data_IF_212171107474
#
_entry.id   IF_212171107474
#
_cell.length_a   1.000
_cell.length_b   1.000
_cell.length_c   1.000
_cell.angle_alpha   90.00
_cell.angle_beta   90.00
_cell.angle_gamma   90.00
#
_symmetry.space_group_name_H-M   'P 1'
#
loop_
_entity.id
_entity.type
_entity.pdbx_description
1 polymer ?
#
# COMPACT_ATOMS: atom_id res chain seq x y z
N UNK A 1 58.63 21.38 31.39
CA UNK A 1 57.19 22.17 31.49
C UNK A 1 56.72 22.32 30.09
N UNK A 2 55.91 21.40 29.55
CA UNK A 2 54.99 22.13 28.01
C UNK A 2 54.16 22.23 28.81
N UNK A 3 53.29 22.84 28.23
CA UNK A 3 51.72 23.39 28.69
C UNK A 3 50.92 22.42 28.09
N UNK A 4 50.05 21.42 28.49
CA UNK A 4 49.40 20.68 28.15
C UNK A 4 47.78 21.87 27.71
N UNK A 5 48.11 22.60 27.38
CA UNK A 5 46.80 23.10 27.01
C UNK A 5 46.53 23.54 25.61
N UNK A 6 47.37 23.27 24.67
CA UNK A 6 46.70 22.96 23.33
C UNK A 6 46.60 22.12 22.58
N UNK A 7 46.01 20.96 23.59
CA UNK A 7 45.28 19.62 22.79
C UNK A 7 43.86 19.76 23.60
N UNK A 8 43.10 21.26 24.15
CA UNK A 8 41.79 21.36 23.05
C UNK A 8 41.56 20.88 21.79
N UNK A 9 41.68 19.81 21.31
CA UNK A 9 41.11 19.48 20.03
C UNK A 9 39.72 19.65 19.61
N UNK A 10 39.44 20.39 19.01
CA UNK A 10 38.36 20.42 17.78
C UNK A 10 37.83 18.92 17.77
N UNK A 11 36.74 18.73 18.65
CA UNK A 11 36.61 17.04 18.49
C UNK A 11 35.27 17.62 17.23
N UNK A 12 36.18 17.01 16.22
CA UNK A 12 35.05 17.05 14.77
C UNK A 12 33.99 16.28 15.29
N UNK A 13 32.63 16.59 15.90
CA UNK A 13 31.70 15.91 16.07
C UNK A 13 31.19 15.52 14.92
N UNK A 14 31.22 13.84 14.63
CA UNK A 14 30.76 12.84 13.50
C UNK A 14 29.51 12.90 13.72
N UNK A 15 28.82 13.09 12.55
CA UNK A 15 27.61 13.01 12.41
C UNK A 15 26.79 11.85 12.94
N UNK A 16 25.94 10.97 13.52
CA UNK A 16 25.70 9.71 13.83
C UNK A 16 24.42 9.56 12.98
N UNK A 17 24.21 7.99 12.61
CA UNK A 17 23.01 7.73 12.04
C UNK A 17 21.44 7.97 11.94
N UNK A 18 21.33 8.48 13.29
CA UNK A 18 19.97 9.13 13.71
C UNK A 18 19.84 10.87 12.74
N UNK A 19 21.25 11.14 12.73
CA UNK A 19 21.16 12.52 12.03
C UNK A 19 20.91 12.40 10.55
N UNK A 20 19.85 12.14 9.91
CA UNK A 20 19.95 11.65 8.49
C UNK A 20 20.36 12.68 7.16
N UNK A 21 20.09 14.21 7.41
CA UNK A 21 20.75 14.93 6.62
C UNK A 21 22.04 14.99 6.70
N UNK A 22 22.43 15.08 7.81
CA UNK A 22 24.63 15.44 7.79
C UNK A 22 25.01 13.96 8.06
N UNK A 23 24.58 12.85 8.54
CA UNK A 23 25.13 11.71 8.30
C UNK A 23 25.20 11.12 6.86
N UNK A 24 24.02 11.08 6.17
CA UNK A 24 24.13 10.42 4.88
C UNK A 24 24.87 10.76 3.71
N UNK A 25 25.64 12.26 3.72
CA UNK A 25 26.59 12.99 3.06
C UNK A 25 27.48 12.75 3.52
N UNK A 26 27.90 12.83 4.97
CA UNK A 26 29.05 12.18 5.43
C UNK A 26 29.53 10.99 4.82
N UNK A 27 28.48 9.95 5.29
CA UNK A 27 28.96 8.74 5.45
C UNK A 27 29.27 8.77 4.03
N UNK A 28 28.69 8.96 2.99
CA UNK A 28 28.98 8.66 1.68
C UNK A 28 30.40 9.31 1.45
N UNK A 29 30.87 10.27 1.84
CA UNK A 29 32.18 11.22 1.80
C UNK A 29 33.25 10.51 2.07
N UNK A 30 33.20 9.65 3.10
CA UNK A 30 34.10 8.56 4.01
C UNK A 30 33.97 7.31 3.50
N UNK A 31 33.35 6.99 2.63
CA UNK A 31 33.71 5.61 1.65
C UNK A 31 34.15 6.01 0.65
N UNK A 32 33.96 7.18 0.14
CA UNK A 32 35.21 7.75 -1.06
C UNK A 32 33.67 7.61 -2.10
N UNK A 33 32.62 8.38 -1.94
CA UNK A 33 31.81 8.11 -2.88
C UNK A 33 32.33 8.68 -4.38
N UNK A 34 32.45 7.91 -5.45
CA UNK A 34 32.31 8.70 -6.82
C UNK A 34 31.51 9.74 -7.38
N UNK A 35 30.31 10.02 -6.32
CA UNK A 35 29.51 11.18 -6.22
C UNK A 35 29.51 11.67 -5.01
N UNK A 36 28.49 13.12 -5.38
CA UNK A 36 28.16 14.22 -4.10
C UNK A 36 27.23 13.87 -3.96
N UNK A 37 26.99 13.68 -2.37
CA UNK A 37 25.57 13.28 -2.13
C UNK A 37 24.87 14.61 -1.54
N UNK A 38 23.99 15.33 -1.89
CA UNK A 38 23.05 16.73 -1.14
C UNK A 38 21.60 16.26 -0.76
N UNK A 39 21.57 16.62 0.56
CA UNK A 39 20.35 15.98 1.28
C UNK A 39 19.60 17.60 1.58
N UNK A 40 18.27 18.04 0.42
CA UNK A 40 17.68 18.93 0.75
C UNK A 40 16.76 18.77 1.66
N UNK A 41 16.49 19.46 2.90
CA UNK A 41 15.51 19.40 3.63
C UNK A 41 14.08 20.13 3.11
N UNK A 42 12.90 19.25 2.93
CA UNK A 42 11.41 20.11 2.85
C UNK A 42 10.76 19.74 4.13
N UNK A 43 9.95 20.54 4.29
CA UNK A 43 9.29 20.53 6.22
C UNK A 43 7.42 20.70 5.21
N UNK A 44 7.08 19.17 5.82
CA UNK A 44 5.83 19.12 5.89
C UNK A 44 4.34 20.00 5.91
N UNK A 45 4.15 20.49 4.82
CA UNK A 45 2.84 21.54 4.74
C UNK A 45 1.87 21.03 5.58
N UNK A 46 1.37 21.45 6.56
CA UNK A 46 0.13 21.15 7.39
C UNK A 46 -1.41 20.59 6.39
N UNK A 47 -1.20 19.01 6.38
CA UNK A 47 -2.36 18.83 6.37
C UNK A 47 -3.42 19.26 7.29
N UNK A 48 -4.23 20.78 6.72
CA UNK A 48 -5.34 21.37 7.49
C UNK A 48 -6.42 19.76 7.59
N UNK A 49 -6.38 19.50 8.32
CA UNK A 49 -7.99 18.64 9.00
C UNK A 49 -8.53 19.80 9.45
N UNK A 50 -9.26 20.19 8.98
CA UNK A 50 -11.07 21.02 9.38
C UNK A 50 -11.02 21.63 10.84
N UNK A 51 -10.89 22.56 10.90
CA UNK A 51 -11.49 23.65 11.77
C UNK A 51 -12.44 24.60 10.98
N UNK A 52 -13.54 24.70 11.18
CA UNK A 52 -14.61 25.94 11.50
C UNK A 52 -14.36 27.20 10.37
N UNK A 53 -15.79 26.69 9.24
CA UNK A 53 -15.74 27.92 8.49
C UNK A 53 -16.93 28.81 9.29
N UNK A 54 -16.06 29.24 10.11
CA UNK A 54 -16.98 30.87 10.64
C UNK A 54 -17.48 31.73 9.74
N UNK A 55 -18.38 31.86 9.28
CA UNK A 55 -19.09 32.90 8.36
C UNK A 55 -19.07 34.28 9.02
N UNK A 56 -17.92 35.07 8.43
CA UNK A 56 -17.54 36.14 8.00
C UNK A 56 -18.43 37.27 7.18
N UNK A 57 -19.56 37.46 7.90
CA UNK A 57 -19.99 38.58 6.73
C UNK A 57 -19.30 39.66 6.42
N UNK A 58 -19.00 39.48 5.26
CA UNK A 58 -18.35 41.74 4.50
C UNK A 58 -19.54 41.85 3.66
N UNK A 59 -20.33 42.12 3.64
CA UNK A 59 -20.95 43.58 2.87
C UNK A 59 -19.93 44.44 2.69
N UNK A 60 -19.83 44.64 1.23
CA UNK A 60 -20.38 45.55 0.77
C UNK A 60 -19.92 47.04 0.33
N UNK A 61 -19.68 47.45 -0.84
CA UNK A 61 -19.32 49.38 -0.93
C UNK A 61 -17.26 49.49 -0.69
N UNK A 62 -16.41 49.47 -1.63
CA UNK A 62 -16.98 50.63 -2.85
C UNK A 62 -16.57 50.84 -3.86
N UNK A 63 -16.93 51.52 -5.25
CA UNK A 63 -16.32 51.64 -6.53
C UNK A 63 -15.32 52.67 -6.44
N UNK A 64 -14.56 52.74 -7.07
CA UNK A 64 -14.06 53.79 -7.76
C UNK A 64 -13.17 53.58 -8.94
N UNK A 65 -13.46 54.48 -10.31
CA UNK A 65 -13.23 54.33 -11.41
C UNK A 65 -11.79 54.14 -12.08
N UNK A 66 -12.36 53.40 -13.00
CA UNK A 66 -11.21 54.30 -14.58
C UNK A 66 -10.96 53.19 -15.66
N UNK A 67 -11.84 52.95 -16.65
CA UNK A 67 -12.16 53.47 -17.80
C UNK A 67 -11.00 53.00 -18.97
N UNK A 68 -11.24 52.38 -19.78
CA UNK A 68 -10.74 52.79 -21.43
C UNK A 68 -9.30 52.42 -21.50
N UNK A 69 -8.77 51.69 -22.39
CA UNK A 69 -9.61 51.34 -23.77
C UNK A 69 -9.21 50.23 -24.70
N UNK A 70 -10.15 49.95 -25.70
CA UNK A 70 -10.53 48.78 -26.70
C UNK A 70 -10.03 49.21 -27.64
N UNK A 71 -9.16 48.57 -28.73
CA UNK A 71 -9.00 48.98 -30.13
C UNK A 71 -9.35 47.44 -30.97
N UNK A 72 -10.01 47.45 -31.70
CA UNK A 72 -10.58 46.43 -32.34
C UNK A 72 -9.82 45.98 -33.97
N UNK A 73 -10.02 44.72 -34.17
CA UNK A 73 -9.99 44.60 -36.23
C UNK A 73 -8.57 44.12 -36.54
N UNK A 74 -8.18 43.20 -37.33
CA UNK A 74 -9.30 42.70 -38.53
C UNK A 74 -9.01 40.77 -39.42
N UNK A 75 -9.65 40.12 -39.42
CA UNK A 75 -9.68 39.25 -40.53
C UNK A 75 -8.47 39.06 -41.46
N UNK A 76 -8.22 37.59 -41.45
CA UNK A 76 -7.86 36.90 -42.74
C UNK A 76 -7.98 35.47 -42.42
N UNK A 77 -8.70 34.80 -43.31
CA UNK A 77 -8.58 33.37 -43.56
C UNK A 77 -7.65 33.57 -44.97
N UNK A 78 -6.90 32.27 -45.22
CA UNK A 78 -7.44 31.28 -46.14
C UNK A 78 -7.10 30.03 -46.06
N UNK A 79 -7.55 29.27 -46.95
CA UNK A 79 -7.16 28.05 -46.93
C UNK A 79 -6.07 26.85 -47.43
N UNK A 80 -6.21 25.46 -46.90
CA UNK A 80 -5.76 24.38 -47.49
C UNK A 80 -4.43 24.29 -47.63
N UNK A 81 -4.01 22.97 -47.53
CA UNK A 81 -2.55 21.69 -47.67
C UNK A 81 -1.71 21.34 -46.75
N UNK A 82 -1.64 20.18 -46.44
CA UNK A 82 0.23 19.83 -46.24
C UNK A 82 -0.37 19.20 -44.72
N UNK A 83 -0.46 18.09 -44.47
CA UNK A 83 -0.04 16.88 -43.76
C UNK A 83 1.19 16.89 -43.49
N UNK A 84 1.77 17.73 -42.57
CA UNK A 84 3.20 17.06 -42.16
C UNK A 84 3.51 17.18 -40.60
N UNK A 85 3.59 15.60 -40.35
CA UNK A 85 4.13 15.30 -39.12
C UNK A 85 5.59 16.43 -38.30
N UNK A 86 4.18 16.82 -37.37
CA UNK A 86 5.24 18.48 -36.48
C UNK A 86 5.84 17.92 -35.32
N UNK A 87 7.15 17.85 -35.55
CA UNK A 87 8.01 17.70 -34.51
C UNK A 87 7.55 18.43 -33.01
N UNK A 88 7.56 17.12 -31.92
CA UNK A 88 7.57 17.31 -30.52
C UNK A 88 8.81 18.77 -30.61
N UNK A 89 8.48 19.53 -29.92
CA UNK A 89 9.43 20.17 -29.41
C UNK A 89 10.69 19.80 -28.01
N UNK A 90 11.55 19.33 -28.77
CA UNK A 90 12.94 19.00 -27.58
C UNK A 90 13.13 20.46 -27.01
N UNK A 91 13.57 20.12 -25.76
CA UNK A 91 14.25 21.17 -25.55
C UNK A 91 13.81 21.95 -24.31
N UNK A 92 13.36 21.17 -23.51
CA UNK A 92 14.08 21.72 -21.65
C UNK A 92 15.21 20.78 -21.25
N UNK A 93 16.22 21.24 -22.07
CA UNK A 93 17.38 20.75 -20.74
C UNK A 93 18.05 21.23 -19.74
N UNK A 94 17.32 20.92 -18.37
CA UNK A 94 17.84 21.77 -17.25
C UNK A 94 19.06 20.38 -17.08
N UNK A 95 20.29 20.97 -16.83
CA UNK A 95 21.58 20.58 -16.84
C UNK A 95 21.13 19.73 -15.10
N UNK A 96 21.52 18.54 -15.52
CA UNK A 96 21.26 17.83 -14.01
C UNK A 96 23.22 17.87 -14.25
N UNK A 97 23.03 18.72 -12.49
CA UNK A 97 24.60 18.50 -12.62
C UNK A 97 25.63 17.19 -12.37
N UNK A 98 26.29 17.01 -13.52
CA UNK A 98 26.77 15.39 -13.19
C UNK A 98 27.69 15.57 -12.27
N UNK A 99 27.50 13.94 -11.40
CA UNK A 99 27.90 13.78 -10.21
C UNK A 99 27.51 14.17 -8.74
N UNK A 100 26.38 14.95 -8.60
CA UNK A 100 25.15 15.29 -7.71
C UNK A 100 24.40 14.48 -7.99
N UNK A 101 24.06 13.29 -6.35
CA UNK A 101 22.84 12.95 -6.13
C UNK A 101 22.16 14.00 -5.55
N UNK A 102 20.69 14.56 -5.43
CA UNK A 102 20.07 15.04 -4.29
C UNK A 102 19.03 14.09 -3.87
N UNK A 103 19.22 14.24 -2.85
CA UNK A 103 18.20 13.51 -2.05
C UNK A 103 17.19 14.11 -0.86
N UNK A 104 15.90 14.43 -1.29
CA UNK A 104 14.44 15.05 -0.62
C UNK A 104 14.55 14.38 0.65
N UNK A 105 14.92 15.17 2.04
CA UNK A 105 14.70 14.67 3.46
C UNK A 105 13.14 15.79 3.72
N UNK A 106 11.55 15.08 3.57
CA UNK A 106 10.86 15.79 3.85
C UNK A 106 10.88 15.48 6.06
N UNK A 107 10.58 16.39 6.24
CA UNK A 107 10.30 16.67 7.83
C UNK A 107 9.31 17.07 8.41
N UNK A 108 9.11 16.85 9.27
CA UNK A 108 7.62 16.89 10.34
C UNK A 108 8.47 18.49 11.23
N UNK A 109 7.50 19.39 11.28
CA UNK A 109 7.53 20.36 12.43
C UNK A 109 8.97 20.58 13.87
N UNK A 110 8.72 18.83 14.15
CA UNK A 110 9.06 18.42 15.01
C UNK A 110 10.78 18.23 15.17
N UNK A 111 11.33 17.68 13.49
CA UNK A 111 12.37 17.33 13.04
C UNK A 111 12.76 16.17 13.21
N UNK A 112 10.96 15.34 12.45
CA UNK A 112 11.57 14.02 12.36
C UNK A 112 11.29 13.76 10.98
N UNK A 113 12.25 13.06 10.47
CA UNK A 113 12.08 12.72 9.01
C UNK A 113 10.71 11.70 8.69
N UNK A 114 9.77 11.79 7.73
CA UNK A 114 8.55 11.30 7.32
C UNK A 114 8.99 10.98 5.85
N UNK A 115 9.08 11.68 5.33
CA UNK A 115 9.33 11.23 3.84
C UNK A 115 10.85 11.18 3.22
N UNK A 116 11.41 10.08 2.61
CA UNK A 116 12.70 10.58 1.53
C UNK A 116 11.96 10.52 0.03
N UNK A 117 12.65 11.23 -0.68
CA UNK A 117 12.24 11.33 -2.06
C UNK A 117 13.03 11.81 -3.19
N UNK A 118 12.91 11.04 -3.94
CA UNK A 118 14.19 10.86 -4.92
C UNK A 118 13.45 11.68 -6.75
N UNK A 119 13.98 12.91 -6.62
CA UNK A 119 13.41 14.16 -7.47
C UNK A 119 13.98 14.19 -9.01
N UNK A 120 13.94 13.62 -9.77
CA UNK A 120 14.43 13.94 -11.18
C UNK A 120 16.25 13.18 -10.85
N UNK A 121 16.40 12.55 -10.59
CA UNK A 121 17.77 11.26 -10.66
C UNK A 121 17.91 10.37 -11.38
N UNK A 122 19.13 10.79 -12.47
CA UNK A 122 19.99 10.17 -12.87
C UNK A 122 19.84 8.70 -12.93
N UNK A 123 20.40 8.64 -11.93
CA UNK A 123 20.51 7.19 -11.07
C UNK A 123 20.96 6.86 -9.92
N UNK A 124 20.63 6.08 -9.27
CA UNK A 124 19.89 5.50 -7.76
C UNK A 124 21.82 5.08 -7.24
N UNK A 125 22.61 5.26 -6.77
CA UNK A 125 23.68 4.44 -7.13
C UNK A 125 23.39 3.59 -5.50
N UNK A 126 24.36 2.19 -5.75
CA UNK A 126 23.51 1.24 -4.96
C UNK A 126 24.25 1.70 -3.00
N UNK A 127 25.46 2.19 -3.37
CA UNK A 127 26.41 2.59 -2.04
C UNK A 127 25.32 3.73 -1.26
N UNK A 128 24.72 4.62 -1.76
CA UNK A 128 24.11 5.46 -1.56
C UNK A 128 22.52 5.03 -0.70
N UNK A 129 21.78 3.54 -1.28
CA UNK A 129 21.19 2.68 -0.67
C UNK A 129 21.36 2.19 0.40
N UNK A 130 22.63 1.81 0.57
CA UNK A 130 23.05 1.29 1.56
C UNK A 130 23.15 1.94 2.80
N UNK A 131 24.07 3.17 2.71
CA UNK A 131 24.29 4.01 3.71
C UNK A 131 22.93 4.52 4.16
N UNK A 132 21.74 4.60 3.46
CA UNK A 132 20.40 5.05 3.92
C UNK A 132 19.81 3.91 4.88
N UNK A 133 20.04 2.85 4.19
CA UNK A 133 19.78 1.41 5.06
C UNK A 133 20.39 1.39 6.65
N UNK A 134 21.28 2.06 6.68
CA UNK A 134 22.01 1.98 8.22
C UNK A 134 21.40 3.50 9.00
N UNK A 135 20.71 4.50 8.37
CA UNK A 135 20.10 5.58 9.02
C UNK A 135 18.78 4.85 9.09
N UNK A 136 17.87 4.73 7.95
CA UNK A 136 16.73 4.49 8.06
C UNK A 136 15.96 3.69 9.37
N UNK A 137 16.71 2.69 10.03
CA UNK A 137 16.01 1.96 11.12
C UNK A 137 15.56 3.12 11.93
N UNK A 138 16.56 3.86 12.28
CA UNK A 138 16.59 5.10 13.46
C UNK A 138 15.34 5.77 13.28
N UNK A 139 14.48 5.98 11.99
CA UNK A 139 13.52 6.83 12.09
C UNK A 139 11.65 6.06 12.30
N UNK A 140 11.46 5.98 12.98
CA UNK A 140 10.62 5.21 13.58
C UNK A 140 8.95 6.12 12.83
N UNK A 141 9.27 7.05 12.59
CA UNK A 141 8.00 7.71 11.89
C UNK A 141 8.50 7.96 10.36
N UNK A 142 9.17 7.76 9.86
CA UNK A 142 9.47 7.42 8.37
C UNK A 142 8.16 6.20 7.20
N UNK A 143 7.53 6.90 7.01
CA UNK A 143 6.42 6.32 6.13
C UNK A 143 6.38 6.32 4.99
N UNK A 144 7.33 6.75 4.23
CA UNK A 144 6.69 7.17 2.69
C UNK A 144 8.58 7.15 2.17
N UNK A 145 8.32 6.60 0.95
CA UNK A 145 9.64 6.60 -0.02
C UNK A 145 8.72 6.76 -1.09
N UNK A 146 9.12 8.13 -1.69
CA UNK A 146 9.01 8.56 -2.87
C UNK A 146 10.61 8.48 -4.30
N UNK A 147 10.40 7.93 -5.48
CA UNK A 147 11.35 7.74 -6.28
C UNK A 147 10.38 8.07 -7.93
N UNK A 148 10.63 9.32 -8.51
CA UNK A 148 9.66 10.13 -9.41
C UNK A 148 11.15 10.22 -10.77
N UNK A 149 11.04 10.35 -11.93
CA UNK A 149 12.03 10.28 -13.07
C UNK A 149 13.17 9.97 -12.72
N UNK A 150 13.27 8.53 -11.95
CA UNK A 150 14.49 8.02 -12.08
C UNK A 150 14.88 6.68 -12.79
N UNK A 151 16.24 6.66 -13.11
CA UNK A 151 16.38 5.19 -13.59
C UNK A 151 17.18 4.44 -12.30
N UNK A 152 16.19 3.16 -11.79
CA UNK A 152 16.10 2.43 -11.39
C UNK A 152 16.90 0.69 -11.76
N UNK A 153 17.87 0.15 -11.36
CA UNK A 153 18.56 -1.19 -11.60
C UNK A 153 18.00 -1.78 -10.88
N UNK A 154 17.69 -2.72 -11.17
CA UNK A 154 17.55 -4.45 -10.31
C UNK A 154 18.03 -4.38 -8.91
N UNK A 155 18.69 -3.98 -8.77
CA UNK A 155 19.93 -4.40 -7.61
C UNK A 155 19.30 -3.37 -6.34
N UNK A 156 19.20 -1.84 -7.34
CA UNK A 156 18.84 -0.91 -6.49
C UNK A 156 17.22 -2.01 -5.95
N UNK A 157 16.35 -1.83 -6.10
CA UNK A 157 15.00 -2.36 -5.41
C UNK A 157 15.52 -3.68 -4.61
N UNK A 158 16.31 -4.71 -4.76
CA UNK A 158 16.63 -5.41 -4.34
C UNK A 158 17.02 -4.82 -2.50
N UNK A 159 18.14 -4.08 -2.75
CA UNK A 159 18.62 -2.79 -1.73
C UNK A 159 17.20 -2.33 -0.94
N UNK A 160 16.35 -1.71 -2.38
CA UNK A 160 15.45 -1.48 -0.89
C UNK A 160 14.50 -2.10 0.05
N UNK A 161 14.63 -3.39 -0.95
CA UNK A 161 13.24 -4.60 0.03
C UNK A 161 14.01 -4.88 1.32
N UNK A 162 15.41 -5.04 1.81
CA UNK A 162 16.10 -5.38 2.84
C UNK A 162 15.69 -4.69 4.01
N UNK A 163 15.67 -3.53 3.68
CA UNK A 163 15.27 -2.75 4.64
C UNK A 163 13.42 -2.72 4.92
N UNK A 164 12.93 -3.01 3.81
CA UNK A 164 11.59 -2.88 4.00
C UNK A 164 11.05 -3.49 5.13
N UNK A 165 11.20 -4.84 5.44
CA UNK A 165 11.22 -5.31 6.72
C UNK A 165 11.40 -5.02 7.96
N UNK A 166 12.30 -4.26 8.11
CA UNK A 166 13.02 -3.49 9.37
C UNK A 166 11.91 -2.05 9.68
N UNK A 167 11.55 -1.91 9.28
CA UNK A 167 10.97 -0.65 8.99
C UNK A 167 9.48 -0.66 8.95
N UNK A 168 8.91 0.94 9.51
CA UNK A 168 7.64 1.36 9.25
C UNK A 168 7.20 2.00 7.87
N UNK A 169 7.79 1.61 6.52
CA UNK A 169 7.49 2.13 5.86
C UNK A 169 6.10 1.27 5.49
N UNK A 170 4.57 2.83 5.28
CA UNK A 170 3.43 2.26 4.77
C UNK A 170 3.37 2.52 3.10
N UNK A 171 4.26 3.14 2.75
CA UNK A 171 4.00 3.98 1.42
C UNK A 171 5.35 3.73 0.52
N UNK A 172 5.19 3.57 -0.68
CA UNK A 172 6.27 3.37 -1.86
C UNK A 172 5.46 3.99 -3.35
N UNK A 173 6.00 4.90 -3.45
CA UNK A 173 5.71 5.48 -4.84
C UNK A 173 6.77 5.90 -6.12
N UNK A 174 6.86 4.93 -6.96
CA UNK A 174 8.31 4.71 -8.19
C UNK A 174 7.91 4.92 -9.33
N UNK A 175 6.68 6.30 -9.30
CA UNK A 175 5.94 6.68 -10.66
C UNK A 175 7.00 7.29 -11.95
N UNK A 176 6.86 6.74 -13.21
CA UNK A 176 7.92 7.56 -13.92
C UNK A 176 9.27 6.86 -13.65
N UNK A 177 9.33 5.78 -12.90
CA UNK A 177 10.76 5.21 -12.82
C UNK A 177 10.76 4.27 -12.95
N UNK A 178 11.19 3.57 -14.66
CA UNK A 178 10.55 2.12 -14.65
C UNK A 178 11.88 1.62 -14.79
N UNK A 179 12.28 0.00 -14.28
CA UNK A 179 13.26 -0.33 -13.85
C UNK A 179 14.06 -1.65 -14.39
N UNK A 180 15.06 -0.98 -15.22
CA UNK A 180 15.30 -2.41 -16.19
C UNK A 180 15.69 -3.65 -15.67
N UNK A 181 15.51 -4.47 -14.47
CA UNK A 181 14.82 -5.82 -14.43
C UNK A 181 13.50 -5.90 -14.26
N UNK A 182 12.69 -4.97 -14.05
CA UNK A 182 11.58 -4.92 -13.87
C UNK A 182 10.84 -5.83 -12.56
N UNK A 183 11.85 -6.46 -11.63
CA UNK A 183 11.66 -7.35 -10.60
C UNK A 183 10.79 -6.03 -9.43
N UNK A 184 9.67 -5.88 -10.03
CA UNK A 184 9.17 -4.90 -8.90
C UNK A 184 7.97 -5.84 -7.65
N UNK A 185 8.47 -7.06 -7.71
CA UNK A 185 7.35 -8.16 -7.06
C UNK A 185 8.38 -8.17 -5.82
N UNK A 186 9.84 -7.96 -5.80
CA UNK A 186 10.69 -8.25 -4.51
C UNK A 186 10.26 -7.18 -3.00
N UNK A 187 9.30 -6.11 -3.53
CA UNK A 187 9.19 -5.16 -2.95
C UNK A 187 7.87 -6.04 -1.93
N UNK A 188 7.60 -6.68 -2.23
CA UNK A 188 6.22 -7.48 -2.36
C UNK A 188 6.20 -9.21 -1.54
N UNK A 189 7.60 -9.17 -1.44
CA UNK A 189 8.15 -10.79 -1.37
C UNK A 189 8.16 -10.97 0.04
N UNK A 190 8.78 -9.90 0.60
CA UNK A 190 9.67 -10.12 2.33
C UNK A 190 7.64 -9.52 3.23
N UNK A 191 7.95 -9.71 4.52
CA UNK A 191 6.86 -9.22 5.31
C UNK A 191 7.40 -7.85 5.50
N UNK A 192 5.91 -6.62 4.88
CA UNK A 192 6.49 -4.87 5.29
C UNK A 192 5.07 -4.82 6.26
N UNK A 193 5.06 -3.64 6.25
CA UNK A 193 3.70 -2.94 6.57
C UNK A 193 3.33 -2.06 5.55
N UNK A 194 3.66 -2.24 4.26
CA UNK A 194 3.68 -1.71 3.16
C UNK A 194 2.19 -1.56 2.85
N UNK A 195 1.10 -0.57 2.47
CA UNK A 195 -0.12 0.30 2.64
C UNK A 195 -0.41 0.39 0.63
N UNK A 196 0.67 1.01 0.48
CA UNK A 196 0.27 1.93 -0.65
C UNK A 196 1.28 1.62 -1.39
N UNK A 197 1.14 1.08 -2.95
CA UNK A 197 2.25 0.76 -3.67
C UNK A 197 1.86 1.44 -5.17
N UNK A 198 2.40 2.43 -5.68
CA UNK A 198 2.05 3.15 -6.91
C UNK A 198 3.33 2.75 -7.80
N UNK A 199 3.13 2.21 -8.82
CA UNK A 199 4.05 2.09 -10.39
C UNK A 199 3.33 2.71 -11.25
N UNK A 200 2.93 4.17 -11.66
CA UNK A 200 2.70 4.53 -12.34
C UNK A 200 3.15 4.90 -13.83
N UNK A 201 3.01 4.23 -14.94
CA UNK A 201 4.22 5.00 -15.74
C UNK A 201 5.60 4.44 -15.62
N UNK A 202 5.76 3.16 -14.87
CA UNK A 202 6.60 2.22 -14.74
C UNK A 202 7.04 1.61 -16.78
N UNK A 203 6.62 1.48 -17.60
CA UNK A 203 6.12 0.37 -18.71
C UNK A 203 5.94 -0.82 -18.10
N UNK A 204 5.19 -1.09 -17.18
CA UNK A 204 4.81 -2.64 -16.87
C UNK A 204 4.02 -3.33 -18.04
N UNK A 205 3.97 -4.08 -18.32
CA UNK A 205 3.72 -5.52 -18.89
C UNK A 205 2.80 -6.43 -18.05
N UNK A 206 1.84 -7.39 -18.92
CA UNK A 206 1.30 -8.63 -18.26
C UNK A 206 2.06 -9.30 -17.74
N UNK A 207 3.17 -9.53 -18.21
CA UNK A 207 4.02 -10.22 -17.34
C UNK A 207 4.43 -9.97 -16.03
N UNK A 208 4.77 -9.02 -16.01
CA UNK A 208 5.25 -7.84 -14.76
C UNK A 208 3.98 -7.82 -13.62
N UNK A 209 3.14 -7.98 -14.29
CA UNK A 209 1.34 -7.60 -13.84
C UNK A 209 1.66 -9.16 -12.49
N UNK A 210 1.64 -10.02 -13.71
CA UNK A 210 1.34 -11.36 -13.02
C UNK A 210 2.16 -12.01 -12.02
N UNK A 211 3.30 -11.74 -12.03
CA UNK A 211 4.21 -11.58 -11.22
C UNK A 211 4.04 -11.07 -9.79
N UNK A 212 3.39 -9.36 -10.15
CA UNK A 212 3.11 -8.71 -8.69
C UNK A 212 1.86 -9.56 -8.31
N UNK A 213 0.66 -10.14 -9.25
CA UNK A 213 -0.59 -10.73 -8.39
C UNK A 213 -0.24 -11.68 -8.01
N UNK A 214 1.13 -12.20 -8.24
CA UNK A 214 0.81 -13.63 -7.63
C UNK A 214 1.20 -13.39 -5.89
N UNK A 215 2.08 -12.02 -5.78
CA UNK A 215 2.19 -11.83 -4.76
C UNK A 215 0.84 -11.41 -3.55
N UNK A 216 0.09 -10.83 -4.36
CA UNK A 216 -0.85 -10.40 -3.49
C UNK A 216 -2.46 -11.76 -3.41
N UNK A 217 -1.82 -12.82 -3.76
CA UNK A 217 -2.57 -14.16 -3.08
C UNK A 217 -2.22 -14.55 -2.02
N UNK A 218 -3.20 -14.71 -0.90
CA UNK A 218 -3.51 -15.09 -0.02
C UNK A 218 -2.63 -16.65 0.36
N UNK A 219 -1.73 -16.88 1.02
CA UNK A 219 -1.69 -16.20 2.17
C UNK A 219 -0.28 -15.42 2.21
N UNK A 220 0.14 -15.29 1.00
CA UNK A 220 1.70 -14.37 1.19
C UNK A 220 1.48 -12.73 1.73
N UNK A 221 2.45 -12.20 2.20
CA UNK A 221 3.00 -11.27 3.36
C UNK A 221 1.93 -9.58 2.76
N UNK A 222 1.96 -9.52 1.38
CA UNK A 222 1.48 -8.61 0.81
C UNK A 222 0.09 -8.50 0.51
N UNK A 223 -0.36 -9.40 0.83
CA UNK A 223 -2.03 -10.12 0.65
C UNK A 223 -2.34 -9.49 2.19
N UNK A 224 -1.74 -9.50 2.99
CA UNK A 224 -2.57 -8.64 4.30
C UNK A 224 -2.36 -7.42 5.02
N UNK A 225 -1.47 -6.92 4.08
CA UNK A 225 -1.19 -5.36 3.75
C UNK A 225 -1.10 -4.17 3.11
N UNK A 226 -1.17 -4.82 1.73
CA UNK A 226 -1.85 -3.92 0.64
C UNK A 226 -3.07 -3.64 1.03
N UNK A 227 -2.95 -2.30 0.59
CA UNK A 227 -4.69 -1.39 0.61
C UNK A 227 -5.14 -0.76 -0.40
N UNK A 228 -3.94 -0.36 -1.06
CA UNK A 228 -3.59 1.12 -2.44
C UNK A 228 -2.49 0.12 -3.43
N UNK A 229 -3.12 -0.23 -4.80
CA UNK A 229 -2.29 -0.52 -5.35
C UNK A 229 -2.79 0.31 -6.70
N UNK A 230 -1.51 1.21 -7.38
CA UNK A 230 -1.62 2.31 -8.31
C UNK A 230 -0.75 1.63 -9.60
N UNK A 231 -0.96 1.50 -10.40
CA UNK A 231 -0.68 0.84 -11.72
C UNK A 231 -0.94 1.38 -13.32
N UNK A 232 -1.49 2.73 -13.39
CA UNK A 232 -1.75 3.43 -14.14
C UNK A 232 -0.88 3.94 -15.10
N UNK A 233 -1.03 4.08 -16.27
CA UNK A 233 -0.30 4.39 -17.89
C UNK A 233 0.65 2.93 -17.81
N UNK A 234 0.71 2.04 -18.07
CA UNK A 234 1.16 0.96 -18.10
C UNK A 234 0.76 0.24 -19.64
N UNK A 235 1.52 -1.15 -19.76
CA UNK A 235 1.16 -1.45 -21.14
C UNK A 235 0.06 -2.82 -20.39
N UNK A 236 -0.76 -3.05 -19.69
CA UNK A 236 -1.45 -3.89 -19.07
C UNK A 236 -2.63 -4.37 -20.41
N UNK A 237 -2.40 -5.33 -20.68
CA UNK A 237 -3.54 -5.82 -21.48
C UNK A 237 -4.53 -7.19 -20.80
N UNK A 238 -5.45 -7.51 -21.37
CA UNK A 238 -6.27 -8.95 -20.61
C UNK A 238 -5.82 -9.36 -20.05
N UNK A 239 -4.27 -9.94 -20.23
CA UNK A 239 -3.73 -11.15 -19.26
C UNK A 239 -3.51 -10.86 -18.28
N UNK A 240 -2.59 -9.60 -18.13
CA UNK A 240 -2.95 -9.05 -16.83
C UNK A 240 -3.77 -8.82 -16.08
N UNK A 241 -4.38 -8.36 -16.66
CA UNK A 241 -6.17 -7.73 -15.67
C UNK A 241 -6.69 -9.03 -15.33
N UNK A 242 -6.49 -9.95 -15.83
CA UNK A 242 -6.71 -11.84 -15.85
C UNK A 242 -6.42 -12.17 -14.28
N UNK A 243 -4.76 -12.12 -14.46
CA UNK A 243 -3.61 -12.23 -12.98
C UNK A 243 -3.99 -11.75 -11.97
N UNK A 244 -4.54 -10.51 -12.19
CA UNK A 244 -4.94 -9.45 -11.27
C UNK A 244 -6.09 -10.40 -10.52
N UNK A 245 -7.43 -10.47 -11.81
CA UNK A 245 -8.48 -10.80 -11.28
C UNK A 245 -7.94 -12.06 -9.98
N UNK A 246 -6.93 -12.56 -10.68
CA UNK A 246 -6.74 -14.22 -10.03
C UNK A 246 -6.61 -13.79 -8.34
N UNK A 247 -5.12 -13.09 -8.47
CA UNK A 247 -5.57 -12.72 -7.29
C UNK A 247 -6.00 -12.01 -6.34
N UNK A 248 -7.12 -11.09 -6.57
CA UNK A 248 -8.63 -10.61 -5.91
C UNK A 248 -9.50 -11.68 -5.79
N UNK A 249 -9.35 -12.77 -5.93
CA UNK A 249 -10.60 -14.21 -5.72
C UNK A 249 -9.85 -14.42 -3.88
N UNK A 250 -8.74 -14.45 -3.62
CA UNK A 250 -8.33 -14.25 -2.26
C UNK A 250 -7.65 -13.67 -1.67
N UNK A 251 -7.49 -12.44 -2.48
CA UNK A 251 -6.86 -11.07 -1.66
C UNK A 251 -8.41 -10.18 -1.14
N UNK A 252 -8.26 -10.20 0.43
CA UNK A 252 -9.38 -9.10 0.63
C UNK A 252 -9.43 -7.94 1.43
N UNK A 253 -7.48 -7.23 1.12
CA UNK A 253 -7.14 -6.45 1.70
C UNK A 253 -7.03 -4.97 1.18
N UNK A 254 -6.87 -5.50 -0.04
CA UNK A 254 -7.07 -4.54 -1.26
C UNK A 254 -8.23 -3.73 -1.55
N UNK A 255 -8.28 -2.29 -0.98
CA UNK A 255 -9.15 -1.04 -1.42
C UNK A 255 -9.30 -0.46 -2.46
N UNK A 256 -8.41 -0.07 -3.10
CA UNK A 256 -7.79 0.66 -4.28
C UNK A 256 -7.15 -0.36 -5.37
N UNK A 257 -8.20 -0.07 -6.51
CA UNK A 257 -7.26 -0.41 -7.95
C UNK A 257 -6.90 0.56 -8.97
N UNK A 258 -5.87 0.90 -9.27
CA UNK A 258 -5.92 2.02 -10.32
C UNK A 258 -5.39 1.37 -11.11
N UNK A 259 -6.12 1.34 -12.84
CA UNK A 259 -5.68 0.95 -13.81
C UNK A 259 -5.85 1.10 -15.24
N UNK A 260 -5.94 2.91 -14.85
CA UNK A 260 -6.16 3.89 -15.85
C UNK A 260 -5.06 3.85 -16.59
N UNK A 261 -5.43 4.42 -18.40
CA UNK A 261 -4.60 4.57 -19.14
C UNK A 261 -3.60 3.16 -19.40
N UNK A 262 -4.36 2.10 -19.39
CA UNK A 262 -3.69 0.63 -20.06
C UNK A 262 -4.68 0.36 -21.38
N UNK A 263 -4.08 -1.14 -21.77
CA UNK A 263 -4.53 -1.52 -22.74
C UNK A 263 -6.06 -2.62 -23.10
N UNK A 264 -6.28 -2.48 -21.80
CA UNK A 264 -7.24 -3.26 -20.93
C UNK A 264 -8.71 -3.60 -21.95
N UNK A 265 -9.49 -4.56 -22.57
CA UNK A 265 -10.36 -4.49 -23.24
C UNK A 265 -11.73 -4.99 -22.03
N UNK A 266 -13.08 -5.20 -22.94
CA UNK A 266 -13.85 -5.54 -22.17
C UNK A 266 -13.77 -7.28 -21.73
N UNK A 267 -12.98 -7.87 -22.56
CA UNK A 267 -12.63 -9.43 -21.76
C UNK A 267 -11.75 -9.23 -20.39
N UNK A 268 -10.64 -8.38 -20.18
CA UNK A 268 -10.09 -8.42 -18.85
C UNK A 268 -10.76 -7.34 -17.90
N UNK A 269 -11.78 -6.32 -18.57
CA UNK A 269 -12.52 -5.93 -17.30
C UNK A 269 -13.53 -6.66 -16.48
N UNK A 270 -14.44 -7.90 -17.54
CA UNK A 270 -15.21 -8.42 -17.39
C UNK A 270 -14.88 -9.44 -16.20
N UNK A 271 -13.64 -10.47 -16.15
CA UNK A 271 -12.44 -10.87 -15.86
C UNK A 271 -12.76 -10.42 -14.09
N UNK A 272 -12.15 -9.25 -14.45
CA UNK A 272 -12.16 -8.79 -12.58
C UNK A 272 -13.50 -8.24 -12.11
N UNK A 273 -14.36 -8.16 -12.85
CA UNK A 273 -16.06 -7.94 -12.79
C UNK A 273 -16.43 -9.20 -12.10
N UNK A 274 -15.94 -10.19 -12.83
CA UNK A 274 -16.68 -12.10 -12.39
C UNK A 274 -16.22 -12.04 -11.21
N UNK A 275 -14.55 -11.66 -10.46
CA UNK A 275 -14.16 -11.86 -9.33
C UNK A 275 -15.15 -10.72 -8.05
N UNK A 276 -15.45 -9.92 -8.67
CA UNK A 276 -16.68 -8.94 -7.59
C UNK A 276 -17.83 -9.83 -7.10
N UNK A 277 -18.26 -10.57 -8.02
CA UNK A 277 -19.95 -11.56 -7.71
C UNK A 277 -19.52 -12.54 -7.74
N UNK A 278 -20.43 -13.40 -7.29
CA UNK A 278 -20.20 -14.81 -7.04
C UNK A 278 -19.86 -15.42 -7.70
N UNK A 279 -19.12 -16.24 -7.63
CA UNK A 279 -18.11 -17.13 -8.49
C UNK A 279 -17.66 -18.40 -7.80
N UNK A 280 -17.59 -19.64 -8.45
CA UNK A 280 -17.83 -21.06 -7.86
C UNK A 280 -16.22 -20.91 -7.71
N UNK A 281 -15.93 -21.83 -6.37
CA UNK A 281 -14.60 -22.29 -5.90
C UNK A 281 -13.77 -23.44 -7.02
N UNK A 282 -13.01 -23.21 -7.04
CA UNK A 282 -11.88 -24.12 -8.18
C UNK A 282 -11.30 -25.20 -7.26
N UNK A 283 -11.25 -26.78 -7.33
CA UNK A 283 -10.71 -28.02 -6.66
C UNK A 283 -9.61 -27.67 -5.99
N UNK A 284 -8.62 -26.84 -6.39
CA UNK A 284 -7.61 -26.12 -6.07
C UNK A 284 -7.72 -25.14 -5.01
N UNK A 285 -8.54 -23.99 -5.06
CA UNK A 285 -9.30 -23.29 -4.15
C UNK A 285 -9.29 -23.96 -3.06
N UNK A 286 -10.58 -24.74 -2.87
CA UNK A 286 -11.03 -25.82 -1.84
C UNK A 286 -9.77 -26.87 -1.45
N UNK A 287 -8.94 -27.73 -2.15
CA UNK A 287 -7.36 -27.71 -1.40
C UNK A 287 -6.55 -27.28 -0.62
N UNK A 288 -6.71 -25.76 -1.32
CA UNK A 288 -5.72 -24.67 -0.65
C UNK A 288 -5.59 -24.47 0.54
N UNK A 289 -7.85 -24.35 0.63
CA UNK A 289 -8.10 -23.40 1.70
C UNK A 289 -8.00 -25.09 3.00
N UNK A 290 -8.37 -25.95 2.64
CA UNK A 290 -8.40 -27.10 3.81
C UNK A 290 -6.89 -27.35 4.01
N UNK A 291 -5.55 -26.94 3.40
CA UNK A 291 -4.17 -27.29 3.76
C UNK A 291 -4.03 -25.54 4.72
N UNK A 292 -4.64 -24.81 4.34
CA UNK A 292 -4.22 -23.55 5.37
C UNK A 292 -4.85 -23.94 6.95
N UNK A 293 -6.38 -24.48 6.44
CA UNK A 293 -6.39 -24.66 8.00
C UNK A 293 -5.58 -25.78 8.52
N UNK A 294 -5.22 -27.13 8.24
CA UNK A 294 -4.49 -28.03 8.74
C UNK A 294 -3.07 -27.37 9.11
N UNK A 295 -2.63 -26.56 8.04
CA UNK A 295 -0.96 -25.98 8.96
C UNK A 295 -1.65 -24.81 10.10
N UNK A 296 -2.38 -24.01 10.01
CA UNK A 296 -2.90 -23.18 11.27
C UNK A 296 -3.22 -24.28 12.35
N UNK A 297 -4.19 -25.53 12.20
CA UNK A 297 -4.17 -26.84 13.66
C UNK A 297 -2.78 -27.10 14.15
N UNK A 298 -2.52 -27.16 13.35
CA UNK A 298 -0.81 -27.92 13.46
C UNK A 298 -0.06 -26.94 14.25
N UNK A 299 0.28 -25.71 13.35
CA UNK A 299 0.63 -24.49 14.37
C UNK A 299 0.20 -24.28 15.32
N UNK A 300 -1.10 -24.29 16.01
CA UNK A 300 -1.78 -24.06 17.00
C UNK A 300 -1.36 -25.08 17.98
N UNK A 301 -1.58 -26.59 17.78
CA UNK A 301 -0.81 -27.83 18.41
C UNK A 301 0.58 -27.57 19.35
N UNK A 302 1.28 -27.26 18.03
CA UNK A 302 2.61 -27.04 18.65
C UNK A 302 2.97 -25.76 19.74
N UNK A 303 1.96 -24.76 19.45
CA UNK A 303 2.36 -23.68 20.66
C UNK A 303 1.77 -24.15 21.84
N UNK A 304 0.38 -24.62 21.81
CA UNK A 304 -0.25 -25.74 23.05
C UNK A 304 1.14 -26.33 23.60
N UNK A 305 1.80 -27.16 22.93
CA UNK A 305 2.59 -27.80 23.77
C UNK A 305 3.81 -26.72 24.30
N UNK A 306 4.23 -25.87 23.50
CA UNK A 306 5.29 -24.92 23.75
C UNK A 306 4.56 -23.94 25.05
N UNK A 307 3.50 -23.76 25.00
CA UNK A 307 3.00 -23.27 26.04
C UNK A 307 2.49 -24.38 28.04
N UNK A 308 2.03 -25.09 27.58
CA UNK A 308 2.05 -26.36 28.25
C UNK A 308 3.32 -26.66 29.39
N UNK A 309 4.57 -27.01 28.57
CA UNK A 309 6.23 -27.02 28.85
C UNK A 309 6.55 -25.98 29.50
N UNK A 310 5.83 -24.71 29.19
CA UNK A 310 6.55 -23.54 30.00
C UNK A 310 5.91 -23.19 31.34
N UNK A 311 4.52 -23.48 31.40
CA UNK A 311 3.44 -23.78 32.24
C UNK A 311 4.08 -24.70 33.59
N UNK A 312 4.64 -25.76 33.50
CA UNK A 312 5.08 -26.94 34.42
C UNK A 312 6.55 -26.52 34.34
N UNK A 313 7.62 -25.78 33.53
CA UNK A 313 8.25 -25.25 34.50
C UNK A 313 8.32 -24.19 34.78
N UNK A 314 7.39 -23.60 35.28
CA UNK A 314 6.97 -22.01 35.72
C UNK A 314 6.53 -22.99 37.01
N UNK A 315 5.45 -23.29 37.43
CA UNK A 315 5.19 -24.15 38.49
C UNK A 315 6.30 -24.68 38.74
N UNK A 316 7.33 -25.91 38.45
CA UNK A 316 8.27 -26.48 39.40
C UNK A 316 9.21 -25.30 39.74
N UNK A 317 9.66 -24.12 39.33
CA UNK A 317 10.18 -22.85 39.65
C UNK A 317 9.41 -22.65 41.24
N UNK A 318 8.13 -22.35 41.14
CA UNK A 318 7.18 -21.50 41.97
C UNK A 318 6.92 -22.34 43.42
N UNK A 319 7.21 -23.99 43.10
CA UNK A 319 7.49 -25.20 43.91
C UNK A 319 8.44 -24.89 44.85
N UNK A 320 9.65 -24.75 43.72
CA UNK A 320 10.76 -24.63 44.53
C UNK A 320 11.23 -23.79 45.25
N UNK A 321 10.45 -22.22 45.11
CA UNK A 321 10.96 -21.07 45.75
C UNK A 321 9.72 -20.96 47.12
N UNK A 322 7.94 -21.68 47.14
CA UNK A 322 8.00 -21.85 48.05
C UNK A 322 8.59 -22.81 49.11
N UNK A 323 8.89 -24.00 48.48
CA UNK A 323 9.80 -25.25 49.48
C UNK A 323 10.81 -24.28 50.23
N UNK A 324 11.54 -23.52 49.31
CA UNK A 324 12.65 -22.49 50.19
C UNK A 324 11.99 -21.74 51.21
N UNK A 325 10.88 -21.25 51.03
CA UNK A 325 10.24 -20.31 52.03
C UNK A 325 9.27 -20.92 53.71
N UNK A 326 9.12 -22.43 52.91
CA UNK A 326 8.27 -23.25 53.91
C UNK A 326 9.20 -24.07 54.88
N UNK A 327 10.72 -23.75 54.74
CA UNK A 327 11.33 -24.44 55.94
C UNK A 327 11.48 -24.06 57.14
N UNK A 328 10.29 -23.23 57.79
CA UNK A 328 9.95 -22.81 59.04
C UNK A 328 8.36 -23.46 59.59
N UNK A 329 8.09 -24.32 58.70
CA UNK A 329 6.84 -25.01 59.54
C UNK A 329 6.92 -26.22 59.24
N UNK A 330 6.41 -27.02 60.06
CA UNK A 330 6.10 -28.96 60.28
C UNK A 330 5.14 -29.53 59.68
N UNK A 331 5.32 -30.50 58.87
CA UNK A 331 4.11 -30.98 57.82
C UNK A 331 2.79 -31.27 58.44
N UNK A 332 1.62 -30.99 58.37
CA UNK A 332 0.28 -32.33 58.60
C UNK A 332 0.27 -32.48 57.18
N UNK A 333 -0.61 -34.19 57.51
CA UNK A 333 -0.92 -34.99 56.06
C UNK A 333 -2.09 -34.65 56.03
N UNK A 334 -2.71 -35.55 54.40
CA UNK A 334 -3.17 -35.83 53.83
C UNK A 334 -4.22 -34.64 52.96
N UNK A 335 -4.41 -34.58 51.59
CA UNK A 335 -5.40 -34.68 50.64
C UNK A 335 -5.01 -34.13 49.49
N UNK A 336 -4.44 -34.77 48.83
CA UNK A 336 -3.95 -34.49 47.12
C UNK A 336 -4.10 -35.25 46.04
N UNK A 337 -5.09 -35.77 45.88
CA UNK A 337 -5.73 -36.87 44.92
C UNK A 337 -6.47 -35.91 44.32
N UNK A 338 -8.10 -35.40 44.51
CA UNK A 338 -9.04 -34.72 43.75
C UNK A 338 -8.16 -33.70 43.82
N UNK A 339 -7.33 -32.36 43.78
CA UNK A 339 -6.79 -31.27 43.62
C UNK A 339 -5.57 -31.51 42.63
N UNK A 340 -4.94 -32.60 42.49
CA UNK A 340 -3.57 -32.79 41.07
C UNK A 340 -4.63 -32.90 39.95
N UNK A 341 -6.11 -33.35 39.74
CA UNK A 341 -6.26 -33.32 38.66
C UNK A 341 -7.50 -32.28 38.15
N UNK A 342 -8.02 -31.24 39.12
CA UNK A 342 -8.17 -30.07 38.95
C UNK A 342 -7.29 -28.70 38.35
N UNK A 343 -6.44 -29.12 39.26
CA UNK A 343 -4.78 -27.87 38.69
C UNK A 343 -4.16 -28.43 37.27
N UNK A 344 -4.56 -29.61 37.07
CA UNK A 344 -4.01 -30.29 35.05
C UNK A 344 -4.72 -29.33 34.39
N UNK A 345 -6.04 -30.34 34.80
CA UNK A 345 -7.11 -29.03 34.01
C UNK A 345 -6.94 -27.65 33.70
N UNK A 346 -7.24 -27.19 34.88
CA UNK A 346 -6.79 -25.21 35.08
C UNK A 346 -5.31 -25.31 34.07
N UNK A 347 -4.75 -25.63 34.21
CA UNK A 347 -3.25 -25.46 33.39
C UNK A 347 -3.23 -25.90 32.18
N UNK A 348 -3.93 -26.89 31.55
CA UNK A 348 -4.14 -26.90 30.04
C UNK A 348 -5.11 -25.84 29.43
N UNK A 349 -6.30 -25.76 30.13
CA UNK A 349 -6.88 -24.46 29.83
C UNK A 349 -6.32 -22.83 29.54
N UNK A 350 -5.11 -23.08 30.69
CA UNK A 350 -4.32 -21.91 30.56
C UNK A 350 -3.49 -21.87 29.19
N UNK A 351 -2.89 -22.83 28.62
CA UNK A 351 -2.25 -23.20 27.97
C UNK A 351 -2.79 -22.82 26.83
N UNK A 352 -4.55 -23.96 26.53
CA UNK A 352 -4.84 -23.31 25.41
C UNK A 352 -5.35 -21.92 25.15
N UNK A 353 -5.92 -21.43 26.30
CA UNK A 353 -5.94 -19.85 26.19
C UNK A 353 -4.85 -18.66 25.87
N UNK A 354 -3.77 -18.91 25.99
CA UNK A 354 -1.97 -18.38 25.85
C UNK A 354 -2.06 -19.00 24.51
N UNK A 355 -2.34 -20.50 24.01
CA UNK A 355 -1.84 -20.48 22.67
C UNK A 355 -2.91 -19.83 21.52
N UNK A 356 -4.26 -19.78 21.99
CA UNK A 356 -5.42 -19.12 21.15
C UNK A 356 -4.93 -17.61 20.90
N UNK A 357 -4.70 -16.84 22.05
CA UNK A 357 -4.28 -15.30 22.32
C UNK A 357 -3.30 -14.91 21.47
N UNK A 358 -2.40 -15.94 21.32
CA UNK A 358 -0.55 -15.89 20.34
C UNK A 358 -0.62 -16.12 19.04
N UNK A 359 -1.91 -16.74 18.48
CA UNK A 359 -2.32 -17.49 17.44
C UNK A 359 -3.45 -16.25 16.88
N UNK A 360 -4.30 -16.19 17.45
CA UNK A 360 -5.26 -15.33 17.04
C UNK A 360 -6.65 -16.12 16.04
N UNK A 361 -7.49 -15.69 15.79
CA UNK A 361 -8.62 -16.23 15.09
C UNK A 361 -8.23 -16.44 13.71
N UNK A 362 -8.55 -17.88 13.08
CA UNK A 362 -8.06 -18.47 11.79
C UNK A 362 -8.94 -17.47 11.09
N UNK A 363 -8.48 -16.85 9.95
CA UNK A 363 -8.87 -16.08 9.11
C UNK A 363 -8.68 -16.61 7.51
N UNK A 364 -9.84 -16.83 6.72
CA UNK A 364 -9.42 -17.53 5.25
C UNK A 364 -10.43 -16.63 4.60
N UNK A 365 -10.32 -16.55 3.35
CA UNK A 365 -10.84 -15.19 2.12
C UNK A 365 -12.09 -16.31 1.82
N UNK A 366 -11.96 -17.31 1.86
CA UNK A 366 -13.47 -18.49 1.43
C UNK A 366 -13.85 -18.91 3.14
N UNK A 367 -13.55 -18.11 4.06
CA UNK A 367 -14.51 -18.89 5.50
C UNK A 367 -16.14 -18.98 5.34
N UNK A 368 -16.71 -19.94 6.21
CA UNK A 368 -18.25 -19.94 6.16
C UNK A 368 -18.94 -19.21 5.47
N UNK A 369 -18.45 -17.46 6.17
CA UNK A 369 -19.06 -16.44 5.97
C UNK A 369 -19.27 -15.78 4.39
N UNK A 370 -18.30 -16.25 3.65
CA UNK A 370 -17.67 -15.76 2.68
C UNK A 370 -18.07 -16.88 1.34
N UNK A 371 -18.58 -18.31 1.94
CA UNK A 371 -18.73 -19.28 0.87
C UNK A 371 -20.35 -19.63 0.87
N UNK A 372 -21.20 -20.03 -0.32
CA UNK A 372 -22.37 -20.79 -0.43
C UNK A 372 -22.19 -22.27 -0.98
N UNK A 373 -22.79 -23.58 -0.04
CA UNK A 373 -22.82 -24.60 -1.13
C UNK A 373 -24.31 -24.81 -1.40
N UNK A 374 -24.34 -24.89 -3.18
CA UNK A 374 -25.66 -25.22 -3.67
C UNK A 374 -25.12 -25.88 -4.37
N UNK A 375 -26.23 -27.32 -4.61
CA UNK A 375 -25.76 -28.67 -5.38
C UNK A 375 -24.54 -29.31 -5.69
N UNK A 376 -24.01 -29.15 -4.32
CA UNK A 376 -22.62 -30.10 -4.28
C UNK A 376 -21.66 -29.23 -4.28
N UNK A 377 -21.40 -27.54 -5.27
CA UNK A 377 -20.64 -27.12 -5.78
C UNK A 377 -20.35 -25.76 -4.30
N UNK A 378 -19.14 -25.16 -3.77
CA UNK A 378 -19.12 -24.03 -3.21
C UNK A 378 -18.59 -22.94 -4.17
N UNK A 379 -19.65 -22.09 -3.60
CA UNK A 379 -19.68 -20.62 -4.87
C UNK A 379 -18.72 -19.83 -2.90
N UNK A 380 -18.00 -19.03 -3.88
CA UNK A 380 -17.73 -17.24 -3.04
C UNK A 380 -18.93 -16.40 -3.51
N UNK A 381 -19.19 -15.66 -2.33
CA UNK A 381 -20.50 -14.57 -2.32
C UNK A 381 -19.13 -12.96 -2.78
N UNK A 382 -18.21 -13.01 -3.47
CA UNK A 382 -17.68 -12.04 -4.49
C UNK A 382 -16.53 -11.80 -3.70
N UNK A 383 -15.41 -11.05 -4.26
CA UNK A 383 -15.08 -10.02 -3.25
C UNK A 383 -15.52 -8.67 -3.28
N UNK A 384 -16.01 -8.57 -1.73
CA UNK A 384 -16.76 -7.31 -1.17
C UNK A 384 -15.53 -6.17 -0.70
N UNK A 385 -14.07 -6.69 -0.83
CA UNK A 385 -13.61 -5.64 -0.10
C UNK A 385 -12.77 -4.28 -1.05
N UNK A 386 -12.71 -4.62 -2.45
CA UNK A 386 -12.36 -3.51 -3.37
C UNK A 386 -13.61 -2.65 -3.00
N UNK A 387 -13.23 -1.59 -2.52
CA UNK A 387 -14.13 0.01 -2.42
C UNK A 387 -14.08 0.92 -3.64
N UNK A 388 -12.55 0.87 -4.39
CA UNK A 388 -12.16 1.95 -5.39
C UNK A 388 -11.54 0.97 -6.97
N UNK A 389 -11.76 1.28 -7.90
CA UNK A 389 -11.76 1.10 -8.83
C UNK A 389 -11.51 1.83 -10.19
N UNK A 390 -10.69 1.94 -10.53
CA UNK A 390 -10.37 2.65 -12.42
C UNK A 390 -9.59 2.14 -13.36
N UNK A 391 -11.14 2.01 -14.31
CA UNK A 391 -10.46 1.30 -15.90
C UNK A 391 -10.71 2.21 -16.82
N UNK A 392 -10.39 4.01 -16.49
CA UNK A 392 -10.42 4.92 -17.28
C UNK A 392 -9.63 4.76 -18.28
N UNK A 393 -9.25 5.49 -19.67
CA UNK A 393 -8.44 5.51 -20.50
C UNK A 393 -7.98 4.22 -20.84
N UNK A 394 -8.94 3.09 -20.87
CA UNK A 394 -8.81 1.73 -21.57
C UNK A 394 -9.88 2.06 -22.79
N UNK A 395 -9.92 0.45 -23.63
CA UNK A 395 -10.22 -0.29 -24.65
C UNK A 395 -11.71 -0.70 -24.13
N UNK A 396 -12.06 -0.16 -23.22
CA UNK A 396 -13.51 -0.89 -23.23
C UNK A 396 -15.07 -0.29 -23.38
N UNK A 397 -15.87 -1.19 -24.14
CA UNK A 397 -16.76 -0.82 -24.80
C UNK A 397 -18.57 -1.22 -24.03
N UNK A 398 -19.31 -0.90 -24.72
CA UNK A 398 -20.39 -1.42 -23.86
C UNK A 398 -20.54 -2.67 -23.14
N UNK A 399 -20.07 -3.58 -22.91
CA UNK A 399 -20.44 -4.67 -22.69
C UNK A 399 -19.95 -4.76 -21.47
N UNK A 400 -18.73 -4.04 -21.09
CA UNK A 400 -18.42 -3.72 -19.71
C UNK A 400 -19.30 -2.87 -18.83
N UNK A 401 -19.76 -2.05 -19.18
CA UNK A 401 -21.15 -1.64 -18.40
C UNK A 401 -21.92 -2.73 -17.99
N UNK A 402 -22.46 -3.17 -18.85
CA UNK A 402 -23.46 -3.92 -18.09
C UNK A 402 -23.00 -4.90 -17.58
N UNK A 403 -21.99 -5.62 -17.56
CA UNK A 403 -21.45 -6.58 -16.03
C UNK A 403 -20.82 -5.63 -14.95
N UNK A 404 -20.34 -4.49 -15.50
CA UNK A 404 -20.19 -3.47 -14.09
C UNK A 404 -21.80 -3.20 -13.48
N UNK A 405 -22.89 -2.86 -14.04
CA UNK A 405 -23.94 -2.65 -13.30
C UNK A 405 -24.43 -3.96 -12.83
N UNK A 406 -23.89 -5.31 -13.09
CA UNK A 406 -24.53 -6.57 -12.91
C UNK A 406 -23.81 -6.83 -11.68
N UNK A 407 -22.24 -6.19 -10.99
CA UNK A 407 -21.62 -6.13 -9.77
C UNK A 407 -22.12 -5.61 -8.69
N UNK A 408 -22.95 -3.80 -9.25
CA UNK A 408 -23.09 -3.07 -8.15
C UNK A 408 -24.30 -3.40 -7.82
N UNK A 409 -25.22 -3.85 -8.64
CA UNK A 409 -26.71 -4.81 -8.27
C UNK A 409 -26.60 -5.66 -7.27
N UNK A 410 -25.50 -6.86 -7.65
CA UNK A 410 -25.11 -8.14 -6.71
C UNK A 410 -24.75 -7.33 -5.06
N UNK A 411 -24.00 -6.56 -5.21
CA UNK A 411 -23.07 -5.87 -4.32
C UNK A 411 -24.03 -5.21 -3.36
N UNK A 412 -24.74 -4.30 -3.95
CA UNK A 412 -26.03 -3.95 -3.19
C UNK A 412 -27.09 -4.88 -2.92
N UNK A 413 -27.72 -5.97 -3.28
CA UNK A 413 -27.95 -6.67 -2.64
C UNK A 413 -27.57 -7.54 -1.79
N UNK A 414 -26.29 -7.67 -1.72
CA UNK A 414 -25.58 -8.07 -0.62
C UNK A 414 -25.97 -7.16 0.82
N UNK A 415 -26.01 -5.88 0.68
CA UNK A 415 -26.85 -5.26 1.97
C UNK A 415 -25.30 -5.29 2.90
N UNK A 416 -25.87 -4.62 4.21
CA UNK A 416 -25.22 -4.68 5.26
C UNK A 416 -24.43 -6.00 6.12
N UNK A 417 -24.66 -6.95 5.09
CA UNK A 417 -23.88 -8.27 5.63
C UNK A 417 -22.30 -8.02 5.20
N UNK A 418 -21.84 -7.56 3.98
CA UNK A 418 -20.57 -7.38 3.52
C UNK A 418 -19.86 -6.18 3.89
N UNK A 419 -18.58 -6.22 3.99
CA UNK A 419 -17.86 -4.82 3.59
C UNK A 419 -18.52 -3.73 2.56
N UNK A 420 -17.89 -2.85 2.47
CA UNK A 420 -17.83 -1.93 1.30
C UNK A 420 -17.30 -2.45 0.22
N UNK A 421 -17.91 -3.10 -0.91
CA UNK A 421 -17.88 -3.42 -1.92
C UNK A 421 -17.31 -2.23 -2.77
N UNK A 422 -17.75 -2.25 -3.89
CA UNK A 422 -17.35 -0.80 -4.98
C UNK A 422 -18.20 0.40 -4.70
N UNK A 423 -17.49 1.26 -4.27
CA UNK A 423 -18.28 2.48 -3.95
C UNK A 423 -17.63 4.12 -4.68
N UNK A 424 -16.71 3.63 -5.89
CA UNK A 424 -16.39 4.57 -6.41
C UNK A 424 -15.72 3.94 -7.91
N UNK A 425 -16.05 4.02 -9.10
CA UNK A 425 -16.00 3.40 -10.28
C UNK A 425 -15.44 4.52 -11.30
N UNK A 426 -13.87 4.42 -12.07
CA UNK A 426 -14.44 5.53 -13.26
C UNK A 426 -13.72 4.93 -14.02
N UNK A 427 -14.52 4.72 -15.42
CA UNK A 427 -14.49 4.43 -16.78
C UNK A 427 -14.23 5.77 -17.36
N UNK A 428 -14.01 6.69 -17.32
CA UNK A 428 -13.61 7.82 -18.30
C UNK A 428 -12.92 7.58 -20.00
N UNK A 429 -13.09 8.12 -20.89
CA UNK A 429 -11.97 7.88 -21.92
C UNK A 429 -11.98 6.57 -22.64
N UNK A 430 -12.60 5.79 -22.31
CA UNK A 430 -12.96 4.46 -23.07
C UNK A 430 -14.22 4.58 -23.96
N UNK A 431 -14.33 3.87 -25.10
CA UNK A 431 -14.91 3.86 -26.07
C UNK A 431 -16.66 3.68 -26.11
N UNK A 432 -16.84 4.43 -24.92
CA UNK A 432 -18.00 4.27 -24.29
C UNK A 432 -18.96 5.44 -25.40
N UNK A 433 -20.16 4.43 -25.95
CA UNK A 433 -21.49 5.71 -26.54
C UNK A 433 -21.56 6.72 -25.54
N UNK A 434 -21.82 7.81 -26.51
CA UNK A 434 -22.05 9.25 -25.65
C UNK A 434 -23.24 9.25 -24.61
N UNK A 435 -24.27 9.16 -24.86
CA UNK A 435 -25.85 8.43 -23.86
C UNK A 435 -26.20 7.35 -23.72
N UNK A 436 -25.69 7.13 -22.54
CA UNK A 436 -26.03 5.18 -21.78
C UNK A 436 -26.51 5.32 -20.79
N UNK A 437 -27.72 5.15 -20.58
CA UNK A 437 -28.23 4.86 -19.75
C UNK A 437 -28.05 3.90 -18.79
N UNK A 438 -27.12 3.02 -19.10
CA UNK A 438 -26.49 2.63 -17.88
C UNK A 438 -25.21 2.76 -16.79
N UNK A 439 -24.77 4.34 -17.40
CA UNK A 439 -23.89 5.27 -17.05
C UNK A 439 -24.72 5.42 -15.49
N UNK A 440 -26.05 6.37 -15.74
CA UNK A 440 -26.69 6.85 -15.24
C UNK A 440 -27.07 5.99 -13.92
N UNK A 441 -27.33 4.63 -14.33
CA UNK A 441 -27.86 3.63 -13.33
C UNK A 441 -26.40 3.03 -12.55
N UNK A 442 -25.26 3.21 -12.96
CA UNK A 442 -24.32 2.40 -12.09
C UNK A 442 -24.08 4.10 -11.25
N UNK A 443 -24.10 5.19 -11.40
CA UNK A 443 -23.79 6.25 -10.51
C UNK A 443 -25.10 6.66 -9.57
N UNK A 444 -26.46 6.14 -9.90
CA UNK A 444 -27.22 6.25 -8.97
C UNK A 444 -26.61 5.27 -8.00
N UNK A 445 -26.43 3.86 -8.46
CA UNK A 445 -26.06 2.53 -7.33
C UNK A 445 -25.19 3.15 -6.49
N UNK A 446 -23.99 3.83 -7.14
CA UNK A 446 -22.98 4.18 -6.23
C UNK A 446 -23.59 5.01 -5.49
N UNK A 447 -23.96 5.95 -5.45
CA UNK A 447 -24.48 7.03 -4.92
C UNK A 447 -25.13 6.26 -3.65
N UNK A 448 -25.99 5.88 -3.97
CA UNK A 448 -27.20 4.92 -2.87
C UNK A 448 -25.85 4.05 -1.68
N UNK A 449 -24.80 3.52 -2.48
CA UNK A 449 -23.90 2.60 -1.40
C UNK A 449 -23.14 3.60 -1.10
N UNK A 450 -22.74 4.67 -1.56
CA UNK A 450 -21.98 5.73 -0.96
C UNK A 450 -22.82 6.94 0.13
N UNK A 451 -24.37 6.89 0.20
CA UNK A 451 -24.96 7.18 1.17
C UNK A 451 -25.24 6.46 2.60
N UNK A 452 -25.65 5.40 2.30
CA UNK A 452 -25.17 4.45 3.47
C UNK A 452 -24.31 3.94 4.14
N UNK A 453 -23.42 4.50 3.79
CA UNK A 453 -21.85 4.29 4.53
C UNK A 453 -21.36 5.64 5.51
N UNK A 454 -20.61 5.67 6.26
CA UNK A 454 -20.07 6.28 7.49
C UNK A 454 -18.98 7.61 6.36
N UNK A 455 -19.15 8.48 7.48
CA UNK A 455 -18.08 10.06 7.31
C UNK A 455 -16.16 9.44 6.90
N UNK A 456 -16.09 7.77 7.45
CA UNK A 456 -14.79 7.84 7.79
C UNK A 456 -14.24 6.87 6.03
N UNK A 457 -15.16 5.96 5.62
CA UNK A 457 -14.66 5.55 4.16
C UNK A 457 -14.32 7.21 3.12
N UNK A 458 -15.82 8.12 2.95
CA UNK A 458 -15.54 9.14 2.48
C UNK A 458 -14.05 9.77 2.28
N UNK A 459 -13.88 10.00 3.96
CA UNK A 459 -12.99 10.50 3.86
C UNK A 459 -11.22 9.54 3.79
N UNK A 460 -10.95 8.49 3.42
CA UNK A 460 -9.87 7.45 3.38
C UNK A 460 -10.33 7.39 1.56
N UNK A 461 -11.19 7.42 0.58
CA UNK A 461 -11.62 7.24 -0.85
C UNK A 461 -11.09 8.73 -1.14
N UNK A 462 -11.29 9.83 -0.43
CA UNK A 462 -10.81 11.17 -0.95
C UNK A 462 -9.48 11.27 -0.66
N UNK A 463 -8.93 11.14 0.88
CA UNK A 463 -6.79 10.98 1.40
C UNK A 463 -6.29 10.00 -0.26
N UNK A 464 -7.11 9.06 -0.55
CA UNK A 464 -6.50 7.61 -1.64
C UNK A 464 -7.04 8.47 -3.13
N UNK A 465 -7.48 9.38 -3.35
CA UNK A 465 -7.53 10.03 -4.55
C UNK A 465 -6.06 10.48 -5.49
N UNK A 466 -5.42 9.71 -5.96
CA UNK A 466 -4.51 10.69 -6.99
C UNK A 466 -4.58 11.73 -7.70
N UNK A 467 -4.01 12.94 -6.77
CA UNK A 467 -4.46 14.11 -7.13
C UNK A 467 -4.73 14.30 -8.57
N UNK A 468 -5.87 15.01 -8.91
CA UNK A 468 -6.08 15.47 -10.23
C UNK A 468 -4.60 15.45 -10.88
N UNK A 469 -4.40 14.95 -12.02
CA UNK A 469 -3.79 15.14 -13.16
C UNK A 469 -4.41 16.28 -13.78
N UNK A 470 -4.26 17.28 -13.65
CA UNK A 470 -4.63 18.39 -14.65
C UNK A 470 -4.82 17.61 -16.09
N UNK A 471 -5.83 18.09 -16.76
CA UNK A 471 -5.79 17.36 -17.70
C UNK A 471 -5.29 17.68 -18.52
N UNK A 472 -3.81 17.38 -19.43
CA UNK A 472 -3.02 17.77 -20.51
C UNK A 472 -4.31 17.37 -21.66
N UNK A 473 -5.16 18.80 -21.74
CA UNK A 473 -5.57 19.51 -23.00
C UNK A 473 -4.44 19.19 -24.21
#
# INVERSE_FOLDING_TARGET
MYTDEERAGSRVMHPMPPEFVTFVPYACYQLQSPFEVRVNVEWQDQYCGLEEKKKGKRTGQSQRHLAHTATRRALAEPSASGLELGQVPTTHKLAAEEGVVVVHAVMDFAGNLMEIAFRRCVTIPRMLIQVMGWSVPHHDLLSRLTIRWAALDAIALYEFSKFLSNVNLTEICLDDSPVKGRNYEVLLAGPSRLRYLSLARCSLDDADVASLASHLEHPRPAAATLAVLLLAANRIGDAGAAALAHALRTNRTLRCLNLAGNAISDVGAITIFNTLMEFPLTADEILKKRSRVLDFLKMKSELYERCVRQLVLDKSHDEIRSNKRRMTVRPSTRRNSMRATHSNNALLQKAEAMATELMGVFTDPFSIEQTVTRSGYTYCIGNTSLCWLSLAYNNLEYSSLGALYEVLAHQHWLGARATPGLLQVNVDGNQLPVDCDHLFLIEDLLDKARCSKTKTIKQVIEKLRPGRVRSLS
#
